data_IF_498630969763
#
_entry.id   IF_498630969763
#
_cell.length_a   1.000
_cell.length_b   1.000
_cell.length_c   1.000
_cell.angle_alpha   90.00
_cell.angle_beta   90.00
_cell.angle_gamma   90.00
#
_symmetry.space_group_name_H-M   'P 1'
#
loop_
_entity.id
_entity.type
_entity.pdbx_description
1 polymer ?
#
# COMPACT_ATOMS: atom_id res chain seq x y z
N UNK A 1 22.01 8.13 21.28
CA UNK A 1 20.84 6.91 21.07
C UNK A 1 19.48 7.84 21.15
N UNK A 2 18.99 7.96 20.16
CA UNK A 2 17.87 8.42 20.23
C UNK A 2 16.78 7.48 20.92
N UNK A 3 16.50 7.56 22.03
CA UNK A 3 15.41 6.30 22.56
C UNK A 3 14.42 7.15 22.22
N UNK A 4 13.88 6.42 20.99
CA UNK A 4 12.05 6.59 20.70
C UNK A 4 11.35 5.91 22.24
N UNK A 5 10.96 6.75 23.23
CA UNK A 5 9.97 5.73 24.27
C UNK A 5 10.35 4.78 25.01
N UNK A 6 9.85 4.67 25.82
CA UNK A 6 9.52 3.34 26.36
C UNK A 6 8.20 2.64 25.97
N UNK A 7 7.54 2.93 25.14
CA UNK A 7 6.36 2.21 23.97
C UNK A 7 7.14 1.58 22.53
N UNK A 8 6.72 0.43 22.94
CA UNK A 8 6.77 -0.09 21.26
C UNK A 8 6.47 0.53 19.74
N UNK A 9 6.67 0.08 18.74
CA UNK A 9 6.49 0.83 17.33
C UNK A 9 5.30 0.65 17.03
N UNK A 10 3.97 0.42 17.98
CA UNK A 10 2.79 -0.16 17.36
C UNK A 10 1.94 1.36 16.66
N UNK A 11 2.21 2.39 17.29
CA UNK A 11 1.51 3.70 16.67
C UNK A 11 2.02 4.17 15.09
N UNK A 12 3.32 3.72 14.53
CA UNK A 12 3.32 3.48 13.13
C UNK A 12 2.14 3.05 12.29
N UNK A 13 1.31 1.87 12.23
CA UNK A 13 0.78 1.63 11.35
C UNK A 13 -0.93 1.86 11.86
N UNK A 14 -0.89 3.01 13.28
CA UNK A 14 -2.17 3.57 13.52
C UNK A 14 -1.55 4.94 12.83
N UNK A 15 -0.44 5.83 12.71
CA UNK A 15 -0.22 6.91 12.23
C UNK A 15 -0.72 6.94 10.84
N UNK A 16 -0.03 5.78 9.56
CA UNK A 16 -0.71 5.00 8.17
C UNK A 16 -2.01 5.18 8.27
N UNK A 17 -2.87 4.49 9.28
CA UNK A 17 -4.32 4.20 9.18
C UNK A 17 -4.64 5.87 8.90
N UNK A 18 -4.51 6.81 9.99
CA UNK A 18 -4.97 7.77 10.10
C UNK A 18 -5.27 8.92 9.08
N UNK A 19 -3.68 8.96 8.37
CA UNK A 19 -3.22 9.92 6.89
C UNK A 19 -4.02 9.26 6.09
N UNK A 20 -3.77 7.50 6.32
CA UNK A 20 -4.42 7.22 5.03
C UNK A 20 -6.21 7.62 4.91
N UNK A 21 -6.97 7.58 5.83
CA UNK A 21 -7.98 7.41 5.89
C UNK A 21 -8.67 9.03 5.86
N UNK A 22 -7.47 10.06 6.26
CA UNK A 22 -7.70 11.67 6.44
C UNK A 22 -7.34 11.85 4.77
N UNK A 23 -6.67 11.20 3.93
CA UNK A 23 -6.22 11.49 2.67
C UNK A 23 -7.62 10.94 1.99
N UNK A 24 -7.82 10.16 1.90
CA UNK A 24 -9.19 9.54 1.27
C UNK A 24 -10.77 10.24 1.18
N UNK A 25 -10.69 10.59 2.78
CA UNK A 25 -12.08 11.50 3.18
C UNK A 25 -11.40 13.32 2.46
N UNK A 26 -10.74 13.78 2.36
CA UNK A 26 -10.50 14.93 2.15
C UNK A 26 -9.99 15.23 0.53
N UNK A 27 -9.94 14.28 -0.45
CA UNK A 27 -9.70 14.78 -1.65
C UNK A 27 -11.11 14.43 -1.71
N UNK A 28 -11.94 13.28 -1.63
CA UNK A 28 -13.16 13.24 -1.82
C UNK A 28 -13.97 14.00 -1.54
N UNK A 29 -14.19 14.98 -0.34
CA UNK A 29 -15.19 15.74 -0.31
C UNK A 29 -15.05 16.95 -0.93
N UNK A 30 -13.52 17.47 -1.44
CA UNK A 30 -13.24 18.39 -1.81
C UNK A 30 -13.30 18.42 -3.54
N UNK A 31 -13.20 17.06 -4.23
CA UNK A 31 -13.52 16.91 -5.68
C UNK A 31 -15.38 16.81 -6.03
N UNK A 32 -15.87 16.29 -4.87
CA UNK A 32 -17.37 16.46 -4.65
C UNK A 32 -17.89 17.85 -4.60
N UNK A 33 -17.41 18.52 -3.71
CA UNK A 33 -17.43 20.08 -3.63
C UNK A 33 -17.46 21.15 -4.65
N UNK A 34 -16.16 20.47 -5.54
CA UNK A 34 -15.83 21.45 -6.56
C UNK A 34 -16.20 20.85 -7.77
N UNK A 35 -17.28 19.98 -7.73
CA UNK A 35 -17.88 19.44 -8.99
C UNK A 35 -16.78 18.35 -9.72
N UNK A 36 -15.66 18.29 -9.65
CA UNK A 36 -14.43 17.73 -10.15
C UNK A 36 -15.45 16.19 -10.52
N UNK A 37 -15.79 15.71 -9.62
CA UNK A 37 -16.54 14.12 -9.94
C UNK A 37 -18.11 14.62 -9.54
N UNK A 38 -18.67 13.21 -9.83
CA UNK A 38 -20.13 12.90 -9.20
C UNK A 38 -20.09 12.18 -7.87
N UNK A 39 -20.93 12.44 -7.09
CA UNK A 39 -21.09 11.99 -5.54
C UNK A 39 -21.31 10.17 -5.98
N UNK A 40 -21.83 9.64 -6.80
CA UNK A 40 -21.94 8.67 -7.02
C UNK A 40 -21.02 7.81 -7.56
N UNK A 41 -20.15 7.17 -6.39
CA UNK A 41 -19.07 5.74 -6.27
C UNK A 41 -17.96 6.29 -7.50
N UNK A 42 -17.44 7.56 -7.37
CA UNK A 42 -16.13 8.02 -8.85
C UNK A 42 -14.47 6.99 -7.79
N UNK A 43 -14.05 6.75 -8.61
CA UNK A 43 -12.65 5.85 -8.41
C UNK A 43 -12.10 7.09 -7.38
N UNK A 44 -11.22 6.23 -6.44
CA UNK A 44 -10.19 6.98 -5.50
C UNK A 44 -9.70 7.77 -6.03
N UNK A 45 -8.66 7.48 -7.34
CA UNK A 45 -7.63 8.41 -7.93
C UNK A 45 -8.84 9.39 -8.66
N UNK A 46 -9.87 9.40 -9.25
CA UNK A 46 -10.77 10.71 -10.03
C UNK A 46 -10.65 11.40 -8.68
N UNK A 47 -10.91 11.08 -7.62
CA UNK A 47 -11.22 12.20 -6.46
C UNK A 47 -9.46 13.12 -6.27
N UNK A 48 -8.79 12.47 -6.84
CA UNK A 48 -7.20 13.34 -6.04
C UNK A 48 -6.91 13.49 -7.95
N UNK A 49 -7.58 13.63 -8.80
CA UNK A 49 -6.78 14.05 -9.92
C UNK A 49 -6.85 15.53 -10.67
N UNK A 50 -7.68 16.41 -10.22
CA UNK A 50 -8.14 17.61 -10.83
C UNK A 50 -6.94 18.43 -9.47
N UNK A 51 -7.15 19.57 -9.57
CA UNK A 51 -6.44 21.12 -8.55
C UNK A 51 -7.47 21.77 -7.96
N UNK A 52 -7.42 22.11 -6.57
CA UNK A 52 -6.33 21.45 -5.82
C UNK A 52 -5.80 20.35 -5.55
N UNK A 53 -6.99 19.38 -5.11
CA UNK A 53 -7.25 17.93 -4.97
C UNK A 53 -6.19 17.09 -4.65
N UNK A 54 -5.96 17.11 -6.16
CA UNK A 54 -4.58 16.30 -6.81
C UNK A 54 -3.10 16.80 -5.71
N UNK A 55 -3.01 17.85 -5.09
CA UNK A 55 -1.71 18.59 -4.36
C UNK A 55 -1.96 17.91 -3.41
N UNK A 56 -3.03 17.94 -2.50
CA UNK A 56 -3.59 16.87 -1.33
C UNK A 56 -3.16 15.47 -1.37
N UNK A 57 -3.93 14.86 -2.37
CA UNK A 57 -3.83 13.37 -2.96
C UNK A 57 -2.38 13.28 -2.66
N UNK A 58 -1.80 13.77 -3.76
CA UNK A 58 -0.17 13.21 -4.20
C UNK A 58 0.78 13.39 -2.85
N UNK A 59 0.48 14.60 -1.91
CA UNK A 59 1.55 14.40 -0.58
C UNK A 59 1.04 13.19 -0.01
N UNK A 60 -0.26 13.24 0.47
CA UNK A 60 -0.80 12.46 1.34
C UNK A 60 -0.81 11.08 0.87
N UNK A 61 -0.65 10.80 0.15
CA UNK A 61 -0.70 9.46 -0.99
C UNK A 61 0.96 8.98 -0.64
N UNK A 62 1.86 10.26 -0.89
CA UNK A 62 3.12 9.57 -0.91
C UNK A 62 4.06 9.13 0.12
N UNK A 63 3.27 10.00 1.20
CA UNK A 63 3.54 10.19 2.76
C UNK A 63 3.13 8.74 3.24
N UNK A 64 2.23 8.46 3.00
CA UNK A 64 1.26 7.13 2.95
C UNK A 64 2.61 5.83 2.28
N UNK A 65 2.97 5.82 1.14
CA UNK A 65 3.71 5.35 0.43
C UNK A 65 4.86 4.43 1.31
N UNK A 66 5.75 5.76 1.90
CA UNK A 66 7.05 5.73 2.68
C UNK A 66 6.49 4.73 3.82
N UNK A 67 5.66 5.20 4.48
CA UNK A 67 4.99 5.02 5.83
C UNK A 67 4.56 3.34 5.68
N UNK A 68 4.07 2.63 4.63
CA UNK A 68 4.28 1.49 4.11
C UNK A 68 4.88 0.68 3.84
N UNK A 69 6.19 1.59 2.87
CA UNK A 69 7.46 1.00 2.71
C UNK A 69 7.98 0.56 4.23
N UNK A 70 7.74 1.21 5.31
CA UNK A 70 8.81 1.31 6.60
C UNK A 70 7.89 0.34 7.11
N UNK A 71 6.56 0.09 7.89
CA UNK A 71 5.68 -0.79 8.08
C UNK A 71 6.26 -2.83 7.50
N UNK A 72 6.45 -2.39 6.28
CA UNK A 72 6.41 -3.93 5.54
C UNK A 72 8.30 -4.20 5.77
N UNK A 73 9.03 -3.11 5.85
CA UNK A 73 10.40 -3.57 6.37
C UNK A 73 10.49 -3.76 8.16
N UNK A 74 9.94 -3.16 8.75
CA UNK A 74 9.65 -3.43 10.43
C UNK A 74 9.05 -4.73 10.43
N UNK A 75 7.83 -5.12 9.66
CA UNK A 75 7.67 -6.61 9.92
C UNK A 75 8.71 -7.60 9.15
N UNK A 76 9.17 -7.46 8.25
CA UNK A 76 10.53 -8.39 7.64
C UNK A 76 11.11 -8.22 8.91
N UNK A 77 11.61 -8.02 9.54
CA UNK A 77 12.69 -7.64 10.49
C UNK A 77 11.99 -8.31 11.79
N UNK A 78 10.67 -8.36 11.69
CA UNK A 78 10.41 -8.92 12.93
C UNK A 78 9.96 -10.26 12.81
N UNK A 79 9.82 -10.86 11.43
CA UNK A 79 9.35 -12.38 10.97
C UNK A 79 10.93 -12.93 11.06
N UNK A 80 12.04 -12.15 10.79
CA UNK A 80 13.36 -12.88 10.47
C UNK A 80 13.83 -13.06 12.26
N UNK A 81 13.62 -12.06 13.17
CA UNK A 81 14.37 -12.36 14.12
C UNK A 81 13.52 -13.13 15.07
N UNK A 82 12.21 -13.55 15.16
CA UNK A 82 11.59 -14.31 15.74
C UNK A 82 11.47 -15.95 15.05
N UNK A 83 12.36 -16.27 13.96
CA UNK A 83 11.89 -17.06 13.05
C UNK A 83 13.44 -17.29 12.50
N UNK A 84 14.31 -17.34 13.57
CA UNK A 84 15.95 -17.45 13.43
C UNK A 84 16.07 -19.04 13.38
N UNK A 85 15.58 -19.43 13.98
CA UNK A 85 15.96 -21.15 14.21
C UNK A 85 14.85 -21.82 13.47
N UNK A 86 13.90 -21.61 13.05
CA UNK A 86 12.77 -22.41 12.75
C UNK A 86 12.88 -23.38 11.40
N UNK A 87 12.70 -22.43 10.53
CA UNK A 87 12.30 -22.77 9.22
C UNK A 87 12.42 -21.99 8.11
N UNK A 88 13.37 -22.41 7.15
CA UNK A 88 14.21 -22.34 5.65
C UNK A 88 12.86 -21.46 5.02
N UNK A 89 11.67 -22.24 4.83
CA UNK A 89 10.52 -21.66 3.87
C UNK A 89 10.19 -20.45 4.43
N UNK A 90 9.70 -20.31 5.77
CA UNK A 90 9.17 -18.94 5.96
C UNK A 90 10.28 -17.73 5.72
N UNK A 91 11.47 -18.26 5.67
CA UNK A 91 12.49 -17.15 5.68
C UNK A 91 12.59 -16.55 3.83
N UNK A 92 12.41 -17.53 3.35
CA UNK A 92 12.45 -17.45 1.73
C UNK A 92 10.75 -16.33 1.37
N UNK A 93 9.66 -17.38 2.16
CA UNK A 93 8.63 -16.43 1.99
C UNK A 93 8.74 -14.72 2.39
N UNK A 94 9.06 -14.53 3.84
CA UNK A 94 9.79 -13.30 3.94
C UNK A 94 10.39 -12.51 2.91
N UNK A 95 11.25 -12.54 2.67
CA UNK A 95 11.99 -12.28 1.08
C UNK A 95 11.23 -12.06 -0.01
N UNK A 96 10.65 -13.20 -0.22
CA UNK A 96 9.60 -12.56 -1.21
C UNK A 96 8.67 -11.85 -1.21
N UNK A 97 8.13 -11.71 0.18
CA UNK A 97 6.80 -10.79 0.41
C UNK A 97 7.69 -9.45 0.81
N UNK A 98 8.54 -9.23 1.19
CA UNK A 98 9.00 -7.88 1.24
C UNK A 98 9.10 -7.29 0.10
N UNK A 99 10.03 -7.58 -1.18
CA UNK A 99 10.34 -7.07 -2.30
C UNK A 99 8.96 -6.84 -3.05
N UNK A 100 7.98 -8.02 -2.83
CA UNK A 100 6.67 -7.38 -3.45
C UNK A 100 5.89 -6.27 -2.98
N UNK A 101 5.78 -6.30 -1.43
CA UNK A 101 5.21 -5.28 -0.61
C UNK A 101 6.33 -3.59 -1.04
N UNK A 102 7.44 -3.81 -1.05
CA UNK A 102 8.32 -2.93 -1.58
C UNK A 102 8.01 -2.55 -3.16
N UNK A 103 7.69 -3.11 -4.01
CA UNK A 103 7.15 -3.18 -5.48
C UNK A 103 6.05 -2.37 -5.10
N UNK A 104 4.96 -2.98 -4.31
CA UNK A 104 3.58 -2.23 -4.15
C UNK A 104 3.41 -0.96 -3.78
N UNK A 105 3.96 -0.08 -2.84
CA UNK A 105 4.58 1.03 -1.88
C UNK A 105 4.70 1.64 -3.07
N UNK A 106 6.07 1.28 -4.19
CA UNK A 106 6.41 2.32 -5.41
C UNK A 106 4.98 2.19 -6.54
N UNK A 107 4.61 1.34 -6.83
CA UNK A 107 3.07 1.74 -7.65
C UNK A 107 2.12 2.17 -6.63
N UNK A 108 2.14 2.97 -5.18
CA UNK A 108 1.47 3.46 -4.48
C UNK A 108 1.90 5.08 -4.93
N UNK A 109 3.63 5.64 -5.12
CA UNK A 109 3.93 6.68 -5.31
C UNK A 109 3.43 6.94 -6.89
N UNK A 110 3.76 5.82 -8.09
CA UNK A 110 3.26 6.04 -9.30
C UNK A 110 1.56 6.92 -9.25
N UNK A 111 1.01 5.97 -8.40
CA UNK A 111 -0.73 6.37 -8.51
C UNK A 111 -0.68 7.99 -8.18
N UNK A 112 0.11 7.96 -6.99
CA UNK A 112 0.37 9.41 -6.40
C UNK A 112 0.40 10.50 -6.95
N UNK A 113 1.38 10.56 -7.92
CA UNK A 113 1.90 11.61 -8.78
C UNK A 113 1.85 11.69 -10.58
N UNK A 114 1.20 10.61 -11.20
CA UNK A 114 0.81 10.44 -12.26
C UNK A 114 -0.72 10.28 -12.49
N UNK A 115 -1.56 11.42 -12.32
CA UNK A 115 -2.86 11.80 -12.70
C UNK A 115 -3.50 10.62 -13.50
N UNK A 116 -4.73 10.11 -13.68
CA UNK A 116 -5.41 9.30 -14.70
C UNK A 116 -5.51 9.93 -15.52
N UNK A 117 -5.95 11.47 -15.54
CA UNK A 117 -6.07 12.03 -16.66
C UNK A 117 -4.93 12.56 -17.17
N UNK A 118 -3.64 12.26 -16.99
CA UNK A 118 -2.40 13.29 -17.62
C UNK A 118 -2.04 12.20 -17.93
N UNK A 119 -1.31 10.64 -17.69
CA UNK A 119 -0.77 9.87 -18.07
C UNK A 119 -1.05 8.50 -17.36
N UNK A 120 -2.20 8.41 -17.87
CA UNK A 120 -3.03 7.14 -18.24
C UNK A 120 -2.64 5.57 -17.55
N UNK A 121 -1.36 5.24 -18.78
CA UNK A 121 -0.16 4.27 -18.95
C UNK A 121 0.32 3.88 -17.63
N UNK A 122 1.25 5.25 -17.04
CA UNK A 122 1.73 4.73 -16.15
C UNK A 122 0.81 4.66 -14.52
N UNK A 123 -0.37 5.70 -14.34
CA UNK A 123 -1.15 5.31 -13.55
C UNK A 123 -1.71 3.88 -13.21
N UNK A 124 -2.40 3.63 -14.34
CA UNK A 124 -2.94 1.76 -14.36
C UNK A 124 -1.73 0.80 -14.15
N UNK A 125 -0.44 1.41 -15.10
CA UNK A 125 0.35 -0.03 -14.05
C UNK A 125 0.91 0.57 -12.50
N UNK A 126 0.83 1.29 -11.71
CA UNK A 126 1.30 2.22 -10.65
C UNK A 126 -0.31 1.08 -9.86
N UNK A 127 -1.48 1.50 -10.56
CA UNK A 127 -2.71 1.12 -9.43
C UNK A 127 -2.40 -0.88 -9.63
N UNK A 128 -2.19 -1.46 -10.47
CA UNK A 128 -2.28 -2.93 -10.74
C UNK A 128 -1.05 -3.39 -10.10
N UNK A 129 0.08 -2.57 -10.25
CA UNK A 129 1.32 -3.20 -9.26
C UNK A 129 1.14 -2.54 -7.49
N UNK A 130 0.39 -1.51 -7.08
CA UNK A 130 -0.25 -1.29 -6.07
C UNK A 130 -0.72 -2.11 -5.45
N UNK A 131 -2.29 -2.12 -5.98
CA UNK A 131 -3.52 -3.05 -5.15
C UNK A 131 -3.05 -4.54 -5.45
N UNK A 132 -2.59 -5.39 -6.66
CA UNK A 132 -2.63 -6.69 -7.03
C UNK A 132 -0.67 -6.84 -6.21
N UNK A 133 0.04 -6.07 -6.05
CA UNK A 133 1.20 -6.79 -5.10
C UNK A 133 0.45 -6.38 -3.56
N UNK A 134 -0.35 -5.63 -3.07
CA UNK A 134 -0.66 -5.67 -1.79
C UNK A 134 -1.46 -6.96 -1.53
N UNK A 135 -2.32 -7.52 -2.54
CA UNK A 135 -2.86 -8.57 -2.37
C UNK A 135 -2.09 -9.98 -2.08
N UNK A 136 -0.94 -9.82 -3.03
CA UNK A 136 -0.03 -10.49 -2.98
C UNK A 136 0.77 -10.81 -1.80
N UNK A 137 1.71 -9.30 -1.24
CA UNK A 137 1.91 -8.91 -0.24
C UNK A 137 1.00 -9.46 1.04
N UNK A 138 -0.12 -9.73 1.21
CA UNK A 138 -0.92 -10.02 2.05
C UNK A 138 -1.47 -11.43 2.75
N UNK A 139 -1.39 -11.92 1.07
CA UNK A 139 -1.47 -13.77 1.12
C UNK A 139 -0.05 -13.94 1.79
N UNK A 140 0.85 -13.74 1.30
CA UNK A 140 2.15 -14.31 1.97
C UNK A 140 2.05 -13.92 3.15
N UNK A 141 2.06 -13.02 3.55
CA UNK A 141 1.85 -12.88 5.17
C UNK A 141 0.58 -13.20 5.91
N UNK A 142 -0.10 -13.68 5.53
CA UNK A 142 -0.94 -14.68 6.03
C UNK A 142 -0.60 -15.99 6.10
N UNK A 143 -0.33 -16.52 5.13
CA UNK A 143 1.00 -18.15 5.23
C UNK A 143 2.02 -17.88 6.56
N UNK A 144 2.58 -16.69 6.29
CA UNK A 144 3.86 -16.88 7.41
C UNK A 144 3.15 -16.51 9.01
N UNK A 145 1.85 -15.86 8.96
CA UNK A 145 1.58 -15.72 10.24
C UNK A 145 0.51 -17.11 10.67
N UNK A 146 0.45 -17.66 9.79
CA UNK A 146 -0.17 -19.47 10.24
C UNK A 146 1.45 -20.23 10.62
N UNK A 147 2.73 -19.79 9.82
CA UNK A 147 3.64 -20.59 10.22
C UNK A 147 4.13 -20.30 11.76
N UNK A 148 3.72 -18.99 12.03
CA UNK A 148 4.26 -18.51 13.43
C UNK A 148 3.05 -19.01 14.74
N UNK A 149 2.01 -19.13 14.22
CA UNK A 149 1.27 -19.83 14.93
C UNK A 149 1.39 -21.43 15.52
N UNK A 150 1.57 -21.61 16.97
CA UNK A 150 0.64 -21.04 18.25
C UNK A 150 1.69 -20.22 18.73
N UNK A 151 3.24 -20.23 18.75
CA UNK A 151 4.71 -20.29 19.27
C UNK A 151 4.72 -18.72 19.55
N UNK A 152 4.34 -17.56 18.63
CA UNK A 152 4.76 -16.57 18.30
C UNK A 152 3.09 -15.52 18.38
N UNK A 153 1.74 -15.95 17.30
CA UNK A 153 0.99 -15.38 17.00
C UNK A 153 -0.60 -16.11 17.81
N UNK A 154 -1.49 -15.65 18.08
CA UNK A 154 -2.87 -16.22 18.51
C UNK A 154 -3.55 -16.38 16.82
N UNK A 155 -4.11 -18.01 17.03
CA UNK A 155 -5.03 -18.25 15.50
C UNK A 155 -6.13 -17.50 15.17
N UNK A 156 -6.79 -16.22 16.30
CA UNK A 156 -7.62 -15.51 16.09
C UNK A 156 -6.90 -14.29 14.86
N UNK A 157 -5.66 -13.73 15.08
CA UNK A 157 -4.70 -13.14 14.67
C UNK A 157 -4.68 -13.83 13.01
N UNK A 158 -4.21 -14.64 12.96
CA UNK A 158 -3.82 -15.21 11.70
C UNK A 158 -5.14 -15.81 10.73
N UNK A 159 -6.06 -16.13 11.30
CA UNK A 159 -7.73 -15.82 10.95
C UNK A 159 -8.21 -15.11 10.08
N UNK A 160 -7.80 -13.97 10.55
CA UNK A 160 -8.62 -12.40 10.73
C UNK A 160 -7.84 -11.98 9.26
N UNK A 161 -6.27 -12.30 9.53
CA UNK A 161 -5.24 -11.46 8.39
C UNK A 161 -5.62 -12.16 7.10
N UNK A 162 -5.77 -14.08 7.27
CA UNK A 162 -6.29 -14.89 5.93
C UNK A 162 -7.66 -14.33 4.99
N UNK A 163 -8.36 -13.58 6.15
CA UNK A 163 -9.50 -13.10 5.58
C UNK A 163 -9.87 -11.80 4.88
N UNK A 164 -9.06 -11.09 5.64
CA UNK A 164 -8.92 -9.44 5.13
C UNK A 164 -8.34 -10.03 4.03
N UNK A 165 -6.78 -10.95 3.81
CA UNK A 165 -6.63 -11.07 2.54
C UNK A 165 -7.14 -11.88 1.38
N UNK A 166 -8.13 -12.64 1.21
CA UNK A 166 -9.06 -13.41 0.52
C UNK A 166 -9.99 -12.27 -0.17
N UNK A 167 -10.47 -11.43 0.90
CA UNK A 167 -11.86 -10.29 0.72
C UNK A 167 -10.67 -9.63 -0.49
N UNK A 168 -9.63 -9.17 -0.03
CA UNK A 168 -8.89 -8.28 -0.38
C UNK A 168 -8.83 -8.69 -2.53
N UNK A 169 -8.14 -10.00 -2.48
CA UNK A 169 -7.87 -10.63 -3.76
C UNK A 169 -8.80 -10.58 -4.43
N UNK A 170 -10.75 -10.76 -4.01
CA UNK A 170 -11.33 -11.06 -4.57
C UNK A 170 -11.89 -9.70 -5.00
N UNK A 171 -12.06 -8.39 -3.95
CA UNK A 171 -12.31 -7.12 -4.75
C UNK A 171 -11.47 -6.98 -5.56
N UNK A 172 -9.76 -6.62 -5.13
CA UNK A 172 -9.02 -6.61 -6.85
C UNK A 172 -9.62 -7.35 -8.33
N UNK A 173 -10.14 -8.74 -8.13
CA UNK A 173 -10.50 -9.14 -9.54
C UNK A 173 -11.52 -8.55 -9.60
N UNK A 174 -12.52 -8.42 -8.77
CA UNK A 174 -13.94 -7.95 -9.16
C UNK A 174 -13.71 -6.12 -9.68
N UNK A 175 -13.16 -5.18 -9.14
CA UNK A 175 -12.59 -3.67 -9.60
C UNK A 175 -12.06 -3.79 -11.23
N UNK A 176 -10.44 -4.81 -10.96
CA UNK A 176 -10.03 -5.03 -12.43
C UNK A 176 -11.02 -5.41 -13.69
N UNK A 177 -11.48 -6.55 -12.92
CA UNK A 177 -12.64 -7.11 -14.52
C UNK A 177 -14.23 -6.68 -14.79
N UNK A 178 -14.31 -5.60 -13.84
CA UNK A 178 -15.62 -4.31 -13.73
C UNK A 178 -15.19 -3.39 -14.64
N UNK A 179 -13.95 -2.97 -14.03
CA UNK A 179 -13.43 -1.85 -14.62
C UNK A 179 -13.05 -1.93 -16.18
N UNK A 180 -12.51 -2.90 -16.55
CA UNK A 180 -12.34 -3.24 -17.65
C UNK A 180 -13.39 -3.14 -18.93
N UNK A 181 -14.45 -3.93 -18.09
CA UNK A 181 -15.43 -4.78 -18.95
C UNK A 181 -16.78 -3.24 -19.49
N UNK A 182 -16.38 -2.17 -18.66
CA UNK A 182 -17.40 -0.73 -18.42
C UNK A 182 -16.67 -0.47 -19.17
N UNK A 183 -15.01 -0.25 -19.40
CA UNK A 183 -14.88 0.63 -20.81
C UNK A 183 -14.85 0.10 -22.03
N UNK A 184 -14.94 -1.26 -21.83
CA UNK A 184 -15.38 -2.00 -23.33
C UNK A 184 -16.85 -1.94 -23.88
N UNK A 185 -18.10 -1.87 -22.97
CA UNK A 185 -18.94 -1.53 -23.40
C UNK A 185 -18.93 0.06 -23.73
N UNK A 186 -18.54 1.12 -23.23
CA UNK A 186 -18.35 1.81 -23.30
C UNK A 186 -17.74 2.46 -24.94
N UNK A 187 -17.37 1.52 -25.34
CA UNK A 187 -16.20 1.86 -26.62
C UNK A 187 -17.39 1.31 -27.22
N UNK A 188 -17.72 0.44 -27.60
CA UNK A 188 -18.39 -0.35 -28.44
C UNK A 188 -19.27 0.85 -28.57
N UNK A 189 -20.59 1.43 -27.64
CA UNK A 189 -21.10 2.58 -27.78
C UNK A 189 -20.84 3.58 -28.63
N UNK A 190 -20.10 3.98 -28.10
CA UNK A 190 -18.89 5.11 -28.64
C UNK A 190 -17.51 5.16 -29.01
N UNK A 191 -17.20 4.23 -30.18
CA UNK A 191 -15.64 3.97 -30.61
C UNK A 191 -15.00 5.32 -31.02
N UNK A 192 -15.51 6.52 -31.07
CA UNK A 192 -14.59 7.53 -31.30
C UNK A 192 -14.25 8.50 -30.31
N UNK A 193 -15.25 7.71 -28.50
CA UNK A 193 -14.98 8.57 -28.03
C UNK A 193 -13.95 8.25 -26.66
N UNK A 194 -12.68 8.74 -25.90
CA UNK A 194 -12.04 8.20 -25.01
C UNK A 194 -13.14 7.89 -24.17
N UNK A 195 -12.50 6.62 -23.22
CA UNK A 195 -13.57 6.28 -21.30
C UNK A 195 -13.47 8.13 -20.95
N UNK A 196 -14.83 8.17 -20.06
CA UNK A 196 -15.03 9.15 -19.85
C UNK A 196 -13.95 8.95 -18.56
N UNK A 197 -13.30 10.08 -17.72
CA UNK A 197 -12.46 10.51 -16.79
C UNK A 197 -12.74 11.89 -16.40
N UNK A 198 -13.35 11.98 -14.76
CA UNK A 198 -14.36 10.75 -14.26
C UNK A 198 -15.10 10.45 -15.38
N UNK A 199 -16.02 9.60 -14.82
CA UNK A 199 -17.30 8.69 -15.37
C UNK A 199 -18.45 10.25 -15.19
N UNK A 200 -19.26 10.05 -15.69
CA UNK A 200 -20.08 10.91 -15.43
C UNK A 200 -21.27 9.83 -14.24
N UNK A 201 -22.24 10.75 -13.54
CA UNK A 201 -22.99 9.93 -12.68
C UNK A 201 -24.53 9.85 -13.46
N UNK A 202 -24.40 9.60 -14.99
CA UNK A 202 -25.10 9.31 -15.43
C UNK A 202 -25.86 8.00 -15.49
N UNK A 203 -26.75 7.09 -15.36
CA UNK A 203 -27.38 6.01 -14.77
C UNK A 203 -27.48 5.34 -16.33
N UNK A 204 -27.56 5.92 -17.48
CA UNK A 204 -28.12 5.68 -18.88
C UNK A 204 -26.87 5.46 -19.44
N UNK A 205 -25.83 5.88 -19.00
CA UNK A 205 -24.45 5.85 -19.77
C UNK A 205 -23.87 4.54 -19.85
N UNK A 206 -23.85 3.75 -21.10
CA UNK A 206 -23.18 2.75 -21.27
C UNK A 206 -21.54 2.05 -20.37
N UNK A 207 -21.97 1.39 -19.55
CA UNK A 207 -21.05 0.85 -18.53
C UNK A 207 -21.07 1.20 -17.08
N UNK A 208 -21.74 2.09 -17.05
CA UNK A 208 -21.71 2.82 -15.02
C UNK A 208 -22.37 2.02 -14.70
N UNK A 209 -23.12 1.19 -14.61
CA UNK A 209 -23.17 -0.16 -13.81
C UNK A 209 -22.28 -0.89 -13.34
N UNK A 210 -21.23 -1.65 -13.89
CA UNK A 210 -19.74 -1.85 -13.97
C UNK A 210 -19.39 -0.95 -13.27
N UNK A 211 -19.20 0.12 -13.73
CA UNK A 211 -18.06 1.10 -13.14
C UNK A 211 -18.27 1.43 -11.60
N UNK A 212 -19.44 1.68 -11.41
CA UNK A 212 -20.18 1.83 -9.49
C UNK A 212 -19.61 0.54 -9.05
N UNK A 213 -20.16 -0.83 -9.65
CA UNK A 213 -19.21 -2.05 -9.33
C UNK A 213 -17.74 -2.19 -9.04
N UNK A 214 -17.08 -1.79 -9.73
CA UNK A 214 -15.67 -1.13 -9.88
C UNK A 214 -15.16 -0.13 -8.72
N UNK A 215 -15.69 0.31 -9.14
CA UNK A 215 -15.37 1.73 -7.80
C UNK A 215 -15.98 1.27 -5.88
N UNK A 216 -16.72 0.92 -6.20
CA UNK A 216 -17.31 -0.21 -4.73
C UNK A 216 -16.00 -0.86 -4.88
N UNK A 217 -15.70 -2.04 -5.64
CA UNK A 217 -14.84 -2.76 -5.08
C UNK A 217 -13.45 -2.23 -4.75
N UNK A 218 -13.33 -1.12 -5.28
CA UNK A 218 -11.77 0.18 -5.23
C UNK A 218 -11.79 0.44 -3.48
N UNK A 219 -12.85 1.24 -3.25
CA UNK A 219 -12.89 1.65 -2.02
C UNK A 219 -13.02 0.74 -1.37
N UNK A 220 -13.61 -0.39 -1.07
CA UNK A 220 -13.45 -1.61 -0.28
C UNK A 220 -12.30 -2.13 -0.10
N UNK A 221 -11.41 -2.42 -1.41
CA UNK A 221 -10.10 -3.07 -1.20
C UNK A 221 -9.04 -1.79 -0.71
N UNK A 222 -8.96 -1.13 -0.92
CA UNK A 222 -8.15 0.49 0.02
C UNK A 222 -8.73 -0.04 1.53
N UNK A 223 -9.77 -0.02 1.58
CA UNK A 223 -10.48 -0.49 3.55
C UNK A 223 -9.81 -1.37 3.75
N UNK A 224 -9.90 -2.63 3.12
CA UNK A 224 -9.16 -3.97 4.08
C UNK A 224 -7.76 -3.75 3.98
N UNK A 225 -6.97 -2.89 2.64
CA UNK A 225 -5.81 -3.12 2.65
C UNK A 225 -5.21 -2.13 4.16
N UNK A 226 -5.77 -1.17 4.20
CA UNK A 226 -5.68 0.01 5.45
C UNK A 226 -5.92 -1.11 6.78
N UNK A 227 -6.89 -1.78 6.93
CA UNK A 227 -7.25 -2.64 8.14
C UNK A 227 -6.19 -3.75 8.17
N UNK A 228 -5.94 -4.36 7.85
CA UNK A 228 -4.83 -5.47 7.40
C UNK A 228 -3.41 -4.95 7.89
N UNK A 229 -3.19 -3.94 7.14
CA UNK A 229 -1.61 -2.78 7.80
C UNK A 229 -1.98 -2.72 9.30
N UNK A 230 -2.87 -2.09 9.63
CA UNK A 230 -3.58 -1.92 11.28
C UNK A 230 -3.64 -3.07 11.71
N UNK A 231 -3.32 -4.34 11.76
CA UNK A 231 -3.56 -5.56 12.13
C UNK A 231 -2.26 -5.50 13.08
N UNK A 232 -1.38 -4.98 12.51
CA UNK A 232 0.55 -4.93 12.89
C UNK A 232 0.52 -4.07 14.14
N UNK A 233 -0.34 -3.32 14.49
CA UNK A 233 -0.21 -2.27 15.62
C UNK A 233 0.19 -3.01 16.70
N UNK A 234 -0.49 -3.81 17.43
CA UNK A 234 -0.46 -4.83 18.27
C UNK A 234 0.81 -5.66 18.41
N UNK A 235 1.69 -6.35 16.71
CA UNK A 235 2.51 -7.03 17.04
C UNK A 235 4.08 -6.22 17.08
N UNK A 236 3.59 -4.43 16.54
CA UNK A 236 4.80 -3.45 16.53
C UNK A 236 4.53 -2.76 18.05
N UNK A 237 3.82 -2.92 18.88
CA UNK A 237 3.71 -2.37 20.72
C UNK A 237 5.14 -3.77 21.14
N UNK A 238 4.88 -4.89 20.64
CA UNK A 238 6.15 -5.44 21.08
C UNK A 238 7.43 -5.49 20.90
N UNK A 239 8.27 -4.63 19.68
CA UNK A 239 9.48 -4.28 19.34
C UNK A 239 9.65 -3.21 19.66
N UNK A 240 11.06 -2.51 19.49
CA UNK A 240 11.65 -1.61 19.65
C UNK A 240 12.45 -1.56 18.56
N UNK A 241 12.42 -0.31 18.13
CA UNK A 241 13.24 -0.07 16.78
C UNK A 241 14.34 0.91 17.30
N UNK A 242 15.30 0.37 17.06
CA UNK A 242 16.76 0.77 17.36
C UNK A 242 17.26 2.14 16.02
N UNK A 243 17.63 3.07 16.11
CA UNK A 243 18.45 3.79 14.62
C UNK A 243 20.07 3.93 15.45
N UNK A 244 20.75 2.76 15.19
CA UNK A 244 22.39 3.11 15.88
C UNK A 244 23.16 2.94 14.17
N UNK A 245 23.68 4.47 14.65
CA UNK A 245 24.48 5.33 14.00
C UNK A 245 26.22 5.26 14.48
N UNK A 246 27.03 4.36 13.42
CA UNK A 246 28.27 3.95 13.99
C UNK A 246 29.25 4.91 13.18
N UNK A 247 29.99 5.33 13.31
CA UNK A 247 31.18 6.26 12.55
C UNK A 247 31.97 5.21 11.85
N UNK A 248 32.39 5.34 10.33
CA UNK A 248 33.32 4.19 9.71
C UNK A 248 34.65 4.79 9.90
N UNK A 249 35.33 6.03 10.48
CA UNK A 249 36.13 6.82 10.76
C UNK A 249 36.24 7.29 12.04
N UNK A 250 37.33 7.29 12.68
CA UNK A 250 37.46 8.29 13.86
C UNK A 250 37.42 9.67 13.31
N UNK A 251 38.15 10.13 12.74
CA UNK A 251 38.11 11.48 12.46
C UNK A 251 37.55 11.58 10.83
N UNK A 252 36.46 12.87 10.86
CA UNK A 252 35.76 12.89 9.14
C UNK A 252 36.64 13.41 8.21
N UNK A 253 37.37 13.54 8.39
CA UNK A 253 38.73 14.40 7.22
C UNK A 253 39.47 13.04 6.22
N UNK A 254 39.22 11.65 7.12
CA UNK A 254 39.51 10.38 6.76
C UNK A 254 38.47 9.68 5.66
N UNK A 255 39.11 8.90 4.80
CA UNK A 255 38.46 8.23 3.67
C UNK A 255 38.43 6.83 4.49
N UNK A 256 36.61 5.88 4.23
CA UNK A 256 36.49 5.09 4.82
C UNK A 256 37.19 4.10 4.10
N UNK A 257 37.99 4.15 2.73
CA UNK A 257 38.29 3.31 1.66
C UNK A 257 39.79 2.90 2.37
N UNK A 258 40.53 4.18 3.27
CA UNK A 258 41.66 3.99 3.23
C UNK A 258 42.33 3.04 4.62
N UNK A 259 41.24 3.30 5.85
CA UNK A 259 41.30 1.67 6.99
C UNK A 259 41.24 0.39 6.36
N UNK A 260 40.39 0.62 5.51
CA UNK A 260 39.93 -1.20 4.92
C UNK A 260 41.46 -1.82 4.60
N UNK A 261 42.39 -1.03 4.24
CA UNK A 261 43.56 -1.34 3.15
C UNK A 261 44.80 -1.63 4.12
N UNK A 262 44.74 -1.21 5.39
CA UNK A 262 45.65 -0.79 7.01
C UNK A 262 44.88 -2.42 7.41
N UNK A 263 43.81 -2.63 7.70
CA UNK A 263 43.02 -4.23 7.82
C UNK A 263 43.78 -5.30 7.05
N UNK A 264 43.99 -5.43 6.16
CA UNK A 264 44.22 -6.42 5.18
C UNK A 264 46.38 -7.06 5.23
N UNK A 265 46.75 -5.78 5.78
CA UNK A 265 48.45 -5.47 6.21
C UNK A 265 48.84 -6.15 7.49
N UNK A 266 48.11 -6.96 8.54
CA UNK A 266 48.48 -7.61 9.31
C UNK A 266 48.06 -8.74 9.39
#
# INVERSE_FOLDING_TARGET
MLQCGKLGSGHIPVIFSIIFTFMLGTTYVFAVWHRDVDPVFPYISSSGDQRPESCIFSLLLNLCAVLIALIIYLRFGLVKELDRDFHRNTNRLNNISLWIGIASSFGMCLVANFQETAVIQIHMTGAIICFGGSCIYMLLQAIITWFMYPTFVHGTIAFVRTVLALVASVLFVVALSCGILAARIYHAAYPDKPTPRPWSGDPNQPGFELHCISAVAEWGLAIINMLYIFSYSRDFEKIRVQLRVQPLVFHLGQSPLYNSLEDVAI
#
